data_IF_306520953851
#
_entry.id   IF_306520953851
#
_cell.length_a   1.000
_cell.length_b   1.000
_cell.length_c   1.000
_cell.angle_alpha   90.00
_cell.angle_beta   90.00
_cell.angle_gamma   90.00
#
_symmetry.space_group_name_H-M   'P 1'
#
loop_
_entity.id
_entity.type
_entity.pdbx_description
1 polymer ?
#
# COMPACT_ATOMS: atom_id res chain seq x y z
N UNK A 1 -8.19 1.80 -11.45
CA UNK A 1 -7.25 1.74 -10.39
C UNK A 1 -5.60 2.51 -10.44
N UNK A 2 -5.05 3.63 -10.62
CA UNK A 2 -3.77 4.03 -10.61
C UNK A 2 -3.61 3.83 -8.96
N UNK A 3 -2.56 2.93 -8.44
CA UNK A 3 -1.77 3.20 -7.40
C UNK A 3 -1.01 3.85 -7.17
N UNK A 4 -1.73 4.46 -5.90
CA UNK A 4 -1.20 5.86 -5.17
C UNK A 4 0.13 5.03 -4.56
N UNK A 5 1.48 5.89 -4.38
CA UNK A 5 2.58 5.93 -3.58
C UNK A 5 2.81 6.90 -2.55
N UNK A 6 2.59 6.35 -1.94
CA UNK A 6 2.54 8.09 -0.66
C UNK A 6 3.55 7.47 0.52
N UNK A 7 3.84 8.59 1.22
CA UNK A 7 4.95 9.12 2.52
C UNK A 7 3.97 9.36 3.13
N UNK A 8 4.18 8.69 4.73
CA UNK A 8 3.90 9.45 5.75
C UNK A 8 4.47 9.66 6.98
N UNK A 9 4.77 10.56 7.57
CA UNK A 9 5.60 10.81 8.88
C UNK A 9 4.75 10.59 10.46
N UNK A 10 3.63 11.22 9.62
CA UNK A 10 2.55 11.23 10.98
C UNK A 10 1.30 10.28 10.09
N UNK A 11 0.12 9.87 10.89
CA UNK A 11 -0.85 10.13 9.92
C UNK A 11 -1.80 11.36 9.61
N UNK A 12 -1.20 12.57 9.99
CA UNK A 12 -1.57 13.98 9.66
C UNK A 12 -0.29 14.34 8.29
N UNK A 13 0.28 14.14 8.35
CA UNK A 13 1.66 14.36 7.10
C UNK A 13 1.36 13.33 6.20
N UNK A 14 0.77 13.76 4.77
CA UNK A 14 0.78 12.73 3.84
C UNK A 14 0.91 13.56 2.62
N UNK A 15 2.30 12.84 2.02
CA UNK A 15 2.65 13.04 0.90
C UNK A 15 2.89 12.01 -0.09
N UNK A 16 2.42 12.24 -1.22
CA UNK A 16 2.33 11.88 -2.38
C UNK A 16 3.87 11.50 -2.86
N UNK A 17 4.43 10.55 -3.94
CA UNK A 17 5.45 10.55 -4.56
C UNK A 17 5.05 11.22 -6.09
N UNK A 18 5.65 12.00 -6.91
CA UNK A 18 5.23 12.79 -8.37
C UNK A 18 5.53 11.10 -9.01
N UNK A 19 5.08 11.11 -10.45
CA UNK A 19 5.35 10.79 -11.74
C UNK A 19 6.41 11.06 -12.42
N UNK A 20 7.66 10.61 -12.52
CA UNK A 20 8.33 11.29 -13.17
C UNK A 20 8.43 11.17 -14.85
N UNK A 21 7.71 10.38 -15.47
CA UNK A 21 7.47 10.39 -16.76
C UNK A 21 6.07 9.60 -17.03
N UNK A 22 5.29 9.65 -17.96
CA UNK A 22 4.04 9.26 -18.23
C UNK A 22 4.51 7.51 -18.12
N UNK A 23 3.32 6.63 -18.17
CA UNK A 23 3.12 5.31 -17.48
C UNK A 23 4.04 4.40 -19.31
N UNK A 24 4.85 3.48 -18.96
CA UNK A 24 5.62 2.90 -20.16
C UNK A 24 5.36 1.70 -20.31
N UNK A 25 4.38 1.32 -21.23
CA UNK A 25 4.29 -0.16 -21.50
C UNK A 25 5.54 -1.33 -21.85
N UNK A 26 6.13 -1.73 -21.25
CA UNK A 26 7.42 -2.52 -21.12
C UNK A 26 6.58 -3.62 -22.22
N UNK A 27 5.31 -4.53 -21.74
CA UNK A 27 4.75 -6.22 -22.11
C UNK A 27 3.95 -6.14 -22.79
N UNK A 28 2.83 -6.58 -24.02
CA UNK A 28 1.52 -6.64 -24.24
C UNK A 28 1.85 -8.00 -24.91
N UNK A 29 0.95 -9.01 -24.49
CA UNK A 29 0.47 -10.06 -25.45
C UNK A 29 -0.64 -10.83 -24.88
N UNK A 30 -0.83 -11.94 -25.32
CA UNK A 30 -2.38 -12.67 -24.77
C UNK A 30 -2.01 -13.44 -23.29
N UNK A 31 -1.11 -13.38 -22.91
CA UNK A 31 -0.64 -13.79 -21.65
C UNK A 31 -1.11 -12.86 -20.19
N UNK A 32 0.19 -11.96 -20.69
CA UNK A 32 0.24 -10.53 -19.60
C UNK A 32 0.31 -9.21 -20.09
N UNK A 33 0.14 -7.99 -19.48
CA UNK A 33 0.41 -6.36 -19.72
C UNK A 33 1.48 -6.22 -18.97
N UNK A 34 2.60 -5.90 -18.73
CA UNK A 34 3.45 -5.03 -18.12
C UNK A 34 3.04 -3.48 -18.24
N UNK A 35 3.08 -2.65 -17.41
CA UNK A 35 3.26 -1.19 -17.44
C UNK A 35 3.77 -0.66 -16.58
N UNK A 36 5.01 0.01 -16.36
CA UNK A 36 5.93 0.96 -15.58
C UNK A 36 5.36 1.85 -15.26
N UNK A 37 5.60 1.85 -14.04
CA UNK A 37 5.34 3.26 -13.36
C UNK A 37 6.52 4.15 -12.84
N UNK A 38 6.96 4.97 -13.43
CA UNK A 38 8.62 5.52 -12.12
C UNK A 38 8.18 7.02 -11.58
N UNK A 39 8.26 7.06 -10.22
CA UNK A 39 8.28 7.69 -9.32
C UNK A 39 9.39 8.65 -9.04
N UNK A 40 9.28 9.87 -8.25
CA UNK A 40 10.50 10.57 -7.52
C UNK A 40 9.91 11.02 -6.23
N UNK A 41 10.44 10.78 -4.85
CA UNK A 41 10.30 11.47 -3.73
C UNK A 41 11.72 11.97 -3.22
N UNK A 42 11.44 13.29 -3.62
CA UNK A 42 12.66 14.10 -3.28
C UNK A 42 13.89 13.44 -3.66
N UNK A 43 14.67 12.65 -2.68
CA UNK A 43 16.23 12.18 -3.16
C UNK A 43 16.03 10.42 -3.40
N UNK A 44 14.60 10.02 -2.74
CA UNK A 44 14.43 8.62 -3.44
C UNK A 44 13.67 8.45 -4.88
N UNK A 45 14.06 7.34 -5.58
CA UNK A 45 13.54 6.59 -6.52
C UNK A 45 12.19 5.07 -6.08
N UNK A 46 11.30 5.42 -7.00
CA UNK A 46 10.70 4.07 -6.95
C UNK A 46 10.24 3.71 -7.97
N UNK A 47 10.40 2.44 -8.71
CA UNK A 47 9.66 1.87 -9.87
C UNK A 47 8.73 0.95 -9.54
N UNK A 48 7.73 0.79 -10.15
CA UNK A 48 6.49 -0.01 -9.97
C UNK A 48 6.04 -0.56 -11.37
N UNK A 49 6.15 -1.86 -11.36
CA UNK A 49 5.52 -2.55 -12.92
C UNK A 49 4.39 -3.04 -12.30
N UNK A 50 3.07 -2.62 -12.95
CA UNK A 50 1.71 -3.45 -12.39
C UNK A 50 1.95 -4.38 -13.74
N UNK A 51 1.35 -5.86 -13.53
CA UNK A 51 1.37 -7.18 -14.00
C UNK A 51 -0.18 -6.86 -14.50
N UNK A 52 -0.97 -7.28 -15.35
CA UNK A 52 -2.09 -7.41 -15.70
C UNK A 52 -2.28 -9.23 -16.17
N UNK A 53 -3.13 -10.19 -15.95
CA UNK A 53 -2.86 -11.22 -16.89
C UNK A 53 -4.38 -11.11 -17.73
N UNK A 54 -4.44 -11.94 -18.57
CA UNK A 54 -5.14 -11.70 -19.87
C UNK A 54 -6.59 -13.09 -19.01
N UNK A 55 -6.16 -14.05 -18.34
CA UNK A 55 -7.43 -14.77 -17.75
C UNK A 55 -7.61 -14.85 -16.54
N UNK A 56 -6.78 -13.57 -15.66
CA UNK A 56 -7.14 -13.34 -13.76
C UNK A 56 -7.17 -12.25 -13.62
N UNK A 57 -8.13 -12.12 -12.46
CA UNK A 57 -8.36 -10.55 -12.23
C UNK A 57 -7.67 -10.03 -11.00
N UNK A 58 -6.06 -10.90 -11.05
CA UNK A 58 -5.18 -10.72 -10.02
C UNK A 58 -4.42 -9.38 -10.91
N UNK A 59 -4.12 -8.65 -10.17
CA UNK A 59 -2.88 -7.49 -10.43
C UNK A 59 -2.10 -7.64 -9.20
N UNK A 60 -0.93 -7.83 -10.47
CA UNK A 60 0.23 -8.01 -9.40
C UNK A 60 1.41 -6.73 -9.39
N UNK A 61 2.44 -6.51 -8.56
CA UNK A 61 2.77 -4.83 -8.44
C UNK A 61 4.15 -5.53 -7.84
N UNK A 62 5.26 -5.30 -8.62
CA UNK A 62 6.98 -5.53 -8.87
C UNK A 62 7.60 -4.00 -8.48
N UNK A 63 7.74 -3.81 -7.00
CA UNK A 63 8.11 -2.21 -6.60
C UNK A 63 9.85 -2.69 -6.38
N UNK A 64 10.10 -1.55 -7.23
CA UNK A 64 11.82 -1.52 -6.61
C UNK A 64 12.20 -0.45 -6.22
N UNK A 65 12.69 -0.33 -4.69
CA UNK A 65 12.84 1.49 -3.94
C UNK A 65 14.46 1.58 -3.65
N UNK A 66 14.77 2.88 -4.58
CA UNK A 66 15.88 2.85 -4.04
C UNK A 66 15.83 4.27 -3.12
N UNK A 67 15.91 4.12 -1.29
CA UNK A 67 15.17 4.82 -0.38
C UNK A 67 16.34 5.72 -0.05
N UNK A 68 16.77 6.95 0.13
CA UNK A 68 17.32 8.33 0.52
C UNK A 68 16.77 8.92 1.89
N UNK A 69 15.66 8.64 2.23
CA UNK A 69 14.91 9.53 2.99
C UNK A 69 14.69 8.65 4.93
N UNK A 70 14.91 9.60 5.71
CA UNK A 70 14.72 9.38 6.98
C UNK A 70 13.67 9.97 7.54
N UNK A 71 12.84 9.06 8.60
CA UNK A 71 11.88 9.47 9.54
C UNK A 71 10.96 9.31 8.31
N UNK A 72 10.62 8.45 7.54
CA UNK A 72 9.48 8.59 6.41
C UNK A 72 8.88 7.41 6.43
N UNK A 73 7.70 6.81 6.38
CA UNK A 73 6.98 5.41 6.17
C UNK A 73 6.40 5.34 4.36
N UNK A 74 6.68 4.69 3.75
CA UNK A 74 6.61 4.14 2.88
C UNK A 74 5.43 3.35 2.50
N UNK A 75 4.40 3.77 1.96
CA UNK A 75 2.83 3.06 1.62
C UNK A 75 2.86 2.95 0.01
N UNK A 76 2.26 1.91 -0.67
CA UNK A 76 1.58 2.03 -1.70
C UNK A 76 -0.04 1.48 -1.28
N UNK A 77 -0.78 2.45 -1.49
CA UNK A 77 -2.53 3.11 -1.22
C UNK A 77 -3.43 2.59 -2.58
N UNK A 78 -4.19 1.96 -2.39
CA UNK A 78 -5.44 1.31 -3.09
C UNK A 78 -6.77 2.33 -2.66
N UNK A 79 -6.86 3.15 -3.56
CA UNK A 79 -8.10 3.70 -3.66
C UNK A 79 -9.54 2.77 -3.98
N UNK A 80 -10.38 2.34 -3.37
CA UNK A 80 -11.54 1.25 -4.00
C UNK A 80 -13.18 2.27 -3.43
N UNK A 81 -13.47 1.67 -4.52
CA UNK A 81 -15.08 2.08 -4.61
C UNK A 81 -15.98 0.92 -3.93
N UNK A 82 -15.85 0.35 -2.46
CA UNK A 82 -16.42 0.04 -1.42
C UNK A 82 -16.51 0.58 0.11
N UNK A 83 -18.06 0.66 0.65
CA UNK A 83 -18.13 0.83 1.32
C UNK A 83 -18.39 -0.13 2.39
N UNK A 84 -17.60 -0.34 3.58
CA UNK A 84 -17.29 -1.17 4.12
C UNK A 84 -17.04 -0.43 5.99
N UNK A 85 -17.62 -0.82 7.09
CA UNK A 85 -17.11 -0.17 8.19
C UNK A 85 -15.57 -1.67 8.98
N UNK A 86 -15.52 -2.24 7.75
CA UNK A 86 -14.67 -3.07 8.72
C UNK A 86 -13.82 -3.20 7.35
N UNK A 87 -12.65 -4.11 8.10
CA UNK A 87 -11.20 -4.33 6.72
C UNK A 87 -10.92 -5.72 7.69
N UNK A 88 -10.61 -7.05 7.08
CA UNK A 88 -9.97 -8.32 7.71
C UNK A 88 -9.05 -8.15 6.89
N UNK A 89 -7.88 -8.92 8.55
CA UNK A 89 -6.91 -8.97 8.09
C UNK A 89 -6.30 -10.26 8.69
N UNK A 90 -5.12 -11.21 7.69
CA UNK A 90 -4.64 -12.43 7.93
C UNK A 90 -4.19 -12.18 9.40
N UNK A 91 -4.08 -13.33 10.38
CA UNK A 91 -3.40 -13.67 11.64
C UNK A 91 -2.87 -14.57 11.71
N UNK A 92 -2.12 -15.39 12.40
CA UNK A 92 -1.98 -16.54 12.89
C UNK A 92 -2.78 -17.00 13.58
N UNK A 93 -3.38 -18.18 12.71
CA UNK A 93 -4.27 -19.44 12.86
C UNK A 93 -5.91 -18.75 12.47
N UNK A 94 -5.95 -17.91 11.52
CA UNK A 94 -7.35 -16.87 11.46
C UNK A 94 -7.27 -15.79 11.12
N UNK A 95 -8.24 -14.99 11.06
CA UNK A 95 -8.59 -13.37 10.91
C UNK A 95 -8.92 -13.37 12.04
N UNK A 96 -8.36 -11.30 11.54
CA UNK A 96 -9.23 -10.39 12.66
C UNK A 96 -9.44 -9.31 11.90
N UNK A 97 -11.05 -8.72 12.23
CA UNK A 97 -11.74 -7.47 11.94
C UNK A 97 -11.13 -6.13 12.68
N UNK A 98 -11.02 -4.94 11.68
CA UNK A 98 -10.96 -3.86 12.26
C UNK A 98 -11.56 -2.89 11.44
N UNK A 99 -12.21 -1.49 12.32
CA UNK A 99 -12.68 -0.50 11.80
C UNK A 99 -11.87 0.33 10.70
N UNK A 100 -12.58 0.10 9.67
CA UNK A 100 -12.04 1.41 8.69
C UNK A 100 -11.99 2.79 9.13
N UNK A 101 -13.08 3.36 10.23
CA UNK A 101 -12.90 4.53 10.44
C UNK A 101 -12.21 4.89 11.82
N UNK A 102 -12.58 6.49 12.14
CA UNK A 102 -11.79 6.96 13.19
C UNK A 102 -12.52 8.01 14.20
N UNK A 103 -13.53 7.17 14.47
CA UNK A 103 -14.47 7.48 15.37
C UNK A 103 -14.30 7.94 17.00
N UNK A 104 -12.96 7.22 17.12
CA UNK A 104 -12.44 7.24 18.64
C UNK A 104 -11.38 7.78 18.49
N UNK A 105 -10.85 7.95 19.78
CA UNK A 105 -9.10 7.95 19.88
C UNK A 105 -8.47 7.10 19.65
N UNK A 106 -9.29 5.57 20.21
CA UNK A 106 -8.95 4.35 19.75
C UNK A 106 -8.57 4.18 19.00
N UNK A 107 -9.47 4.63 17.72
CA UNK A 107 -9.25 4.03 16.62
C UNK A 107 -8.20 5.38 15.70
N UNK A 108 -8.17 6.35 16.53
CA UNK A 108 -6.63 7.34 15.68
C UNK A 108 -5.63 6.90 15.82
N UNK A 109 -5.47 6.34 17.46
CA UNK A 109 -4.06 5.35 17.87
C UNK A 109 -4.23 4.52 16.78
N UNK A 110 -4.59 3.71 15.76
CA UNK A 110 -4.62 2.42 14.97
C UNK A 110 -4.63 2.76 14.09
N UNK A 111 -3.69 4.17 13.63
CA UNK A 111 -3.17 4.39 11.81
C UNK A 111 -2.16 3.15 11.37
N UNK A 112 -2.16 2.40 11.72
CA UNK A 112 -1.03 1.57 11.41
C UNK A 112 -1.61 0.10 11.97
N UNK A 113 -1.46 -1.04 11.52
CA UNK A 113 -2.26 -2.11 12.16
C UNK A 113 -1.68 -3.32 11.51
N UNK A 114 -1.25 -4.42 12.46
CA UNK A 114 -0.35 -5.63 11.90
C UNK A 114 -1.17 -6.55 11.28
N UNK A 115 -1.32 -6.86 10.09
CA UNK A 115 -1.50 -8.07 9.52
C UNK A 115 -0.42 -8.73 8.51
N UNK A 116 -0.94 -10.34 8.34
CA UNK A 116 0.64 -11.17 7.97
C UNK A 116 0.15 -11.28 6.36
N UNK A 117 -0.24 -12.53 5.66
CA UNK A 117 -0.45 -11.96 4.22
C UNK A 117 -1.46 -11.35 3.08
N UNK A 118 -1.96 -11.37 3.40
CA UNK A 118 -3.52 -10.28 2.98
C UNK A 118 -4.51 -9.57 4.57
N UNK A 119 -4.82 -8.40 3.35
CA UNK A 119 -5.96 -8.11 4.16
C UNK A 119 -7.28 -7.29 3.02
N UNK A 120 -8.20 -7.37 3.44
CA UNK A 120 -9.76 -7.45 2.63
C UNK A 120 -10.36 -6.56 3.22
N UNK A 121 -11.11 -5.74 1.92
CA UNK A 121 -12.10 -4.90 2.10
C UNK A 121 -12.99 -5.19 0.98
N UNK A 122 -14.87 -5.08 1.63
CA UNK A 122 -15.20 -5.98 0.75
C UNK A 122 -16.77 -5.27 1.76
N UNK A 123 -17.96 -5.34 0.59
CA UNK A 123 -19.39 -5.27 0.79
C UNK A 123 -20.15 -6.69 0.08
N UNK A 124 -21.05 -6.09 0.55
CA UNK A 124 -22.38 -7.16 0.22
C UNK A 124 -22.31 -7.67 -1.54
N UNK A 125 -21.61 -7.18 -2.41
CA UNK A 125 -21.69 -6.88 -3.90
C UNK A 125 -20.05 -7.03 -4.70
N UNK A 126 -19.21 -6.91 -3.61
CA UNK A 126 -17.57 -6.50 -4.25
C UNK A 126 -16.67 -5.90 -3.43
N UNK A 127 -15.37 -6.90 -3.57
CA UNK A 127 -14.30 -6.73 -2.60
C UNK A 127 -12.92 -6.93 -3.03
N UNK A 128 -11.84 -6.44 -2.64
CA UNK A 128 -10.83 -6.33 -2.93
C UNK A 128 -9.68 -7.19 -2.06
N UNK A 129 -9.04 -7.78 -2.11
CA UNK A 129 -7.55 -8.78 -1.24
C UNK A 129 -6.52 -7.84 -1.42
N UNK A 130 -5.72 -7.54 -0.72
CA UNK A 130 -4.46 -6.96 -1.01
C UNK A 130 -3.71 -7.94 -0.73
N UNK A 131 -3.05 -8.73 -0.88
CA UNK A 131 -1.88 -9.67 -0.56
C UNK A 131 -0.68 -9.42 -0.90
N UNK A 132 0.27 -9.54 -0.16
CA UNK A 132 1.95 -9.83 -0.21
C UNK A 132 2.57 -10.71 0.31
N UNK A 133 3.95 -11.08 -0.12
CA UNK A 133 4.93 -11.98 0.62
C UNK A 133 5.77 -11.83 1.54
N UNK A 134 5.65 -10.51 2.17
CA UNK A 134 6.83 -10.18 3.44
C UNK A 134 6.50 -8.84 4.10
N UNK A 135 5.08 -8.15 4.04
CA UNK A 135 5.00 -6.63 5.05
C UNK A 135 3.50 -7.21 5.55
N UNK A 136 3.80 -6.54 6.66
CA UNK A 136 3.16 -6.90 8.00
C UNK A 136 2.33 -5.72 8.19
N UNK A 137 2.58 -4.22 8.09
CA UNK A 137 2.07 -3.07 8.34
C UNK A 137 0.65 -2.57 7.35
N UNK A 138 -0.23 -2.32 7.65
CA UNK A 138 -1.32 -2.20 6.83
C UNK A 138 -2.02 -0.73 7.80
N UNK A 139 -2.60 -0.27 6.46
CA UNK A 139 -4.03 0.70 6.74
C UNK A 139 -5.40 0.56 6.19
N UNK A 140 -6.46 0.67 6.76
CA UNK A 140 -7.47 0.44 5.82
C UNK A 140 -8.25 1.51 6.40
N UNK A 141 -8.23 2.95 5.94
CA UNK A 141 -9.61 4.25 6.54
C UNK A 141 -10.43 4.27 5.20
N UNK A 142 -11.63 4.44 5.50
CA UNK A 142 -12.43 4.90 4.11
C UNK A 142 -12.71 3.69 3.75
N UNK A 143 -11.94 4.32 2.05
CA UNK A 143 -12.34 3.33 1.25
C UNK A 143 -11.12 2.94 0.78
N UNK A 144 -9.70 3.42 1.49
CA UNK A 144 -8.74 3.31 0.91
C UNK A 144 -7.80 2.13 1.48
N UNK A 145 -7.19 1.17 1.12
CA UNK A 145 -6.28 0.17 1.50
C UNK A 145 -5.10 0.36 1.34
N UNK A 146 -4.02 0.42 2.01
CA UNK A 146 -2.81 0.40 2.15
C UNK A 146 -2.23 -0.57 2.79
N UNK A 147 -0.79 -0.50 2.46
CA UNK A 147 0.67 -1.75 2.68
C UNK A 147 1.65 -0.92 2.95
N UNK A 148 2.33 -1.06 4.14
CA UNK A 148 3.63 -0.32 4.25
C UNK A 148 4.63 -0.94 3.44
N UNK A 149 5.48 -0.80 2.40
CA UNK A 149 6.27 -1.38 1.86
C UNK A 149 7.61 -1.12 2.83
N UNK A 150 8.04 0.23 3.56
CA UNK A 150 9.70 0.58 3.58
C UNK A 150 8.86 1.34 5.04
N UNK A 151 9.78 1.50 5.93
CA UNK A 151 9.85 2.26 6.99
C UNK A 151 11.56 2.46 7.85
N UNK A 152 11.77 3.97 7.44
CA UNK A 152 12.85 4.84 7.59
C UNK A 152 12.74 5.59 9.23
N UNK A 153 13.10 4.63 10.22
CA UNK A 153 12.91 5.10 11.73
C UNK A 153 14.36 5.05 12.03
N UNK A 154 14.25 6.09 12.70
CA UNK A 154 16.13 6.28 13.29
C UNK A 154 16.46 5.81 14.80
N UNK A 155 14.79 6.39 15.40
CA UNK A 155 14.77 5.64 16.65
C UNK A 155 14.85 4.01 16.94
N UNK A 156 16.00 3.68 18.15
CA UNK A 156 16.14 3.95 19.45
C UNK A 156 17.75 5.12 19.00
N UNK A 157 18.64 4.72 17.69
CA UNK A 157 19.25 5.45 17.49
C UNK A 157 19.48 6.34 16.68
N UNK A 158 19.47 7.43 17.23
CA UNK A 158 19.67 9.11 16.37
C UNK A 158 20.88 9.35 15.72
N UNK A 159 21.91 8.96 15.97
CA UNK A 159 23.30 8.79 15.50
C UNK A 159 23.64 8.02 14.22
N UNK A 160 22.92 7.44 14.01
CA UNK A 160 22.96 5.84 13.10
C UNK A 160 23.11 7.22 11.75
N UNK A 161 23.97 6.98 10.62
CA UNK A 161 23.98 7.65 9.31
C UNK A 161 23.59 6.82 8.31
#
# INVERSE_FOLDING_TARGET
MTPGISTSFTWKKVETAELTDPPVLLENNELRTVIRFSYVYRKSTIVQDMILYGNSRRIDFETTVDWHEDHRLLKAAFELDIRSTRAVYDIQFGHVERPTHYNTSWDQARFEVAGHKWADISDSGYGVSLMNDCKYGYDAKDSTLKLTLLKSAKFPDTEAD
#
